data_IF_939995654199
#
_entry.id   IF_939995654199
#
_cell.length_a   1.000
_cell.length_b   1.000
_cell.length_c   1.000
_cell.angle_alpha   90.00
_cell.angle_beta   90.00
_cell.angle_gamma   90.00
#
_symmetry.space_group_name_H-M   'P 1'
#
loop_
_entity.id
_entity.type
_entity.pdbx_description
1 polymer ?
#
# COMPACT_ATOMS: atom_id res chain seq x y z
N UNK A 1 -6.39 -9.07 -6.67
CA UNK A 1 -6.95 -7.49 -6.04
C UNK A 1 -6.88 -6.81 -7.10
N UNK A 2 -5.88 -5.89 -6.99
CA UNK A 2 -5.06 -4.51 -7.21
C UNK A 2 -5.57 -4.41 -8.54
N UNK A 3 -5.75 -5.00 -9.70
CA UNK A 3 -5.97 -5.09 -11.15
C UNK A 3 -7.47 -4.75 -11.07
N UNK A 4 -8.77 -5.55 -10.27
CA UNK A 4 -9.63 -5.32 -10.34
C UNK A 4 -10.59 -4.42 -9.23
N UNK A 5 -9.75 -4.03 -8.08
CA UNK A 5 -9.90 -2.83 -7.63
C UNK A 5 -9.97 -1.38 -8.21
N UNK A 6 -8.88 -1.07 -9.23
CA UNK A 6 -8.66 -0.08 -9.94
C UNK A 6 -9.93 -0.02 -11.09
N UNK A 7 -10.68 -1.15 -11.20
CA UNK A 7 -11.80 -0.96 -12.01
C UNK A 7 -13.06 -0.53 -11.50
N UNK A 8 -13.01 -0.70 -10.04
CA UNK A 8 -14.67 -0.59 -9.56
C UNK A 8 -14.36 0.80 -8.17
N UNK A 9 -12.87 0.92 -7.95
CA UNK A 9 -12.81 1.89 -7.00
C UNK A 9 -11.93 3.14 -7.58
N UNK A 10 -12.01 4.33 -7.04
CA UNK A 10 -10.98 5.35 -6.69
C UNK A 10 -9.40 5.03 -6.15
N UNK A 11 -9.42 3.87 -5.60
CA UNK A 11 -8.23 3.34 -4.82
C UNK A 11 -7.69 2.30 -6.06
N UNK A 12 -6.67 2.32 -5.99
CA UNK A 12 -5.87 0.86 -7.07
C UNK A 12 -4.27 0.83 -6.71
N UNK A 13 -3.96 -0.39 -6.45
CA UNK A 13 -2.50 -0.74 -6.76
C UNK A 13 -2.03 -1.85 -7.36
N UNK A 14 -0.42 -1.73 -7.93
CA UNK A 14 -0.14 -2.59 -8.22
C UNK A 14 1.06 -3.52 -7.49
N UNK A 15 1.76 -4.38 -7.28
CA UNK A 15 2.19 -4.75 -6.82
C UNK A 15 3.51 -6.21 -7.30
N UNK A 16 4.68 -6.13 -7.47
CA UNK A 16 5.61 -7.41 -7.93
C UNK A 16 6.01 -7.10 -7.05
N UNK A 17 6.45 -8.74 -6.44
CA UNK A 17 7.46 -9.29 -5.40
C UNK A 17 8.89 -9.98 -6.18
N UNK A 18 9.69 -9.96 -5.45
CA UNK A 18 11.04 -10.69 -5.78
C UNK A 18 10.69 -11.25 -4.52
N UNK A 19 11.50 -13.06 -4.03
CA UNK A 19 11.32 -13.77 -3.27
C UNK A 19 12.23 -14.65 -3.34
N UNK A 20 13.02 -14.56 -2.59
CA UNK A 20 14.39 -15.64 -2.44
C UNK A 20 14.53 -16.85 -1.75
N UNK A 21 14.63 -17.76 -2.01
CA UNK A 21 14.12 -18.93 -1.16
C UNK A 21 15.92 -19.42 -0.67
N UNK A 22 16.20 -19.00 0.93
CA UNK A 22 16.88 -19.81 1.80
C UNK A 22 16.89 -20.94 2.85
N UNK A 23 17.41 -21.95 1.81
CA UNK A 23 17.01 -23.69 2.73
C UNK A 23 15.56 -23.69 3.23
N UNK A 24 14.82 -23.13 2.22
CA UNK A 24 13.30 -23.26 2.45
C UNK A 24 12.92 -22.85 4.01
N UNK A 25 13.72 -22.34 4.93
CA UNK A 25 13.77 -21.28 5.80
C UNK A 25 13.02 -19.96 5.97
N UNK A 26 13.79 -19.54 5.50
CA UNK A 26 13.89 -17.67 5.41
C UNK A 26 13.77 -17.43 3.77
N UNK A 27 12.65 -16.23 3.81
CA UNK A 27 12.82 -16.07 2.69
C UNK A 27 12.88 -14.52 2.36
N UNK A 28 14.06 -13.58 2.15
CA UNK A 28 14.51 -11.84 1.88
C UNK A 28 13.36 -11.73 0.89
N UNK A 29 12.64 -10.99 1.01
CA UNK A 29 11.40 -10.46 0.28
C UNK A 29 11.86 -8.97 -0.11
N UNK A 30 11.74 -8.25 -1.21
CA UNK A 30 11.88 -7.21 -2.38
C UNK A 30 10.39 -6.92 -2.90
N UNK A 31 9.66 -5.79 -2.21
CA UNK A 31 8.43 -5.41 -2.88
C UNK A 31 8.50 -3.92 -3.85
N UNK A 32 8.15 -4.51 -4.96
CA UNK A 32 7.72 -2.75 -5.79
C UNK A 32 6.40 -2.49 -6.03
N UNK A 33 5.37 -1.61 -6.15
CA UNK A 33 4.28 -1.18 -5.85
C UNK A 33 4.17 0.03 -7.05
N UNK A 34 3.16 0.35 -7.20
CA UNK A 34 2.84 1.78 -7.74
C UNK A 34 1.27 1.77 -7.27
N UNK A 35 0.85 2.76 -6.56
CA UNK A 35 -0.49 3.05 -6.20
C UNK A 35 -0.94 4.28 -6.87
N UNK A 36 -2.33 4.56 -7.21
CA UNK A 36 -2.82 5.74 -7.59
C UNK A 36 -4.09 5.55 -6.43
N UNK A 37 -4.78 6.48 -6.65
CA UNK A 37 -6.00 7.54 -5.74
C UNK A 37 -6.37 8.35 -6.53
N UNK A 38 -7.77 8.31 -6.67
CA UNK A 38 -8.44 9.75 -7.44
C UNK A 38 -10.07 9.37 -6.82
N UNK A 39 -10.27 10.19 -5.90
CA UNK A 39 -11.32 10.36 -5.04
C UNK A 39 -11.80 11.82 -4.83
N UNK A 40 -12.98 11.63 -4.76
CA UNK A 40 -13.99 12.84 -4.40
C UNK A 40 -14.94 13.37 -3.48
N UNK A 41 -14.89 13.64 -2.62
CA UNK A 41 -15.77 14.10 -1.69
C UNK A 41 -16.95 14.82 -2.01
N UNK A 42 -18.40 14.16 -2.31
CA UNK A 42 -19.42 14.94 -2.90
C UNK A 42 -19.93 15.77 -1.84
N UNK A 43 -20.13 15.37 -0.80
CA UNK A 43 -20.61 16.28 0.43
C UNK A 43 -19.59 17.98 0.55
N UNK A 44 -18.19 17.68 0.35
CA UNK A 44 -17.20 18.88 0.60
C UNK A 44 -16.58 19.34 -1.19
N UNK A 45 -16.80 18.95 -1.60
CA UNK A 45 -16.39 19.14 -3.20
C UNK A 45 -14.97 19.00 -3.16
N UNK A 46 -14.18 18.37 -2.46
CA UNK A 46 -12.83 17.88 -2.27
C UNK A 46 -12.59 17.17 -3.37
N UNK A 47 -11.75 17.10 -4.06
CA UNK A 47 -10.86 15.94 -4.78
C UNK A 47 -9.65 16.05 -4.43
N UNK A 48 -8.86 14.87 -4.36
CA UNK A 48 -7.53 14.37 -3.74
C UNK A 48 -7.59 13.56 -5.06
N UNK A 49 -5.76 13.52 -5.66
CA UNK A 49 -5.67 12.86 -6.87
C UNK A 49 -4.02 12.28 -6.09
N UNK A 50 -3.83 11.04 -5.96
CA UNK A 50 -2.35 10.68 -5.46
C UNK A 50 -1.61 9.65 -6.70
N UNK A 51 -0.38 9.76 -7.15
CA UNK A 51 -0.10 8.26 -7.67
C UNK A 51 1.77 8.42 -7.11
N UNK A 52 1.82 6.94 -7.04
CA UNK A 52 3.54 7.43 -6.58
C UNK A 52 4.19 5.78 -6.16
N UNK A 53 4.94 5.27 -6.81
CA UNK A 53 5.58 4.48 -6.63
C UNK A 53 6.11 3.74 -5.09
N UNK A 54 5.99 2.99 -4.45
CA UNK A 54 6.61 2.52 -2.84
C UNK A 54 7.34 1.35 -3.10
N UNK A 55 7.61 0.91 -2.31
CA UNK A 55 9.13 -0.04 -1.64
C UNK A 55 9.07 -0.41 -0.59
N UNK A 56 8.93 -1.91 -0.61
CA UNK A 56 8.80 -2.88 0.83
C UNK A 56 10.31 -3.80 0.91
N UNK A 57 10.86 -3.76 1.91
CA UNK A 57 12.10 -4.97 1.83
C UNK A 57 11.81 -5.37 3.26
N UNK A 58 11.77 -6.86 3.52
CA UNK A 58 11.24 -7.44 4.32
C UNK A 58 12.04 -9.15 3.96
N UNK A 59 11.51 -10.10 5.39
CA UNK A 59 12.01 -11.29 5.42
C UNK A 59 10.31 -11.99 5.66
N UNK A 60 10.36 -13.27 5.07
CA UNK A 60 9.45 -13.98 5.42
C UNK A 60 10.48 -15.07 5.99
N UNK A 61 9.22 -16.36 7.01
CA UNK A 61 9.82 -17.29 7.68
C UNK A 61 8.91 -18.27 7.49
N UNK A 62 9.17 -19.63 6.81
CA UNK A 62 8.47 -20.52 6.37
C UNK A 62 8.16 -21.38 8.55
N UNK A 63 6.73 -21.40 8.58
CA UNK A 63 6.68 -21.95 9.83
C UNK A 63 6.23 -23.14 9.87
N UNK A 64 6.02 -23.84 8.85
CA UNK A 64 5.68 -25.34 8.69
C UNK A 64 6.81 -26.05 9.28
N UNK A 65 6.86 -26.92 10.05
CA UNK A 65 7.83 -28.27 10.22
C UNK A 65 8.37 -28.81 8.87
N UNK A 66 7.39 -29.68 8.10
CA UNK A 66 7.71 -29.90 6.99
C UNK A 66 7.98 -28.76 5.99
N UNK A 67 9.42 -28.44 5.59
CA UNK A 67 10.19 -27.48 4.62
C UNK A 67 9.68 -27.73 3.26
N UNK A 68 9.52 -28.82 2.96
CA UNK A 68 9.63 -29.37 1.87
C UNK A 68 7.82 -30.00 1.03
N UNK A 69 7.27 -29.11 1.87
CA UNK A 69 5.49 -29.34 1.26
C UNK A 69 5.22 -28.61 0.05
N UNK A 70 4.05 -28.89 -0.33
CA UNK A 70 3.60 -28.23 -1.12
C UNK A 70 2.66 -26.73 -0.50
N UNK A 71 2.30 -26.86 0.63
CA UNK A 71 2.27 -26.23 1.63
C UNK A 71 3.21 -25.25 1.97
N UNK A 72 3.06 -23.39 1.76
CA UNK A 72 3.85 -22.91 2.90
C UNK A 72 2.94 -22.07 3.75
N UNK A 73 3.02 -22.34 5.00
CA UNK A 73 2.68 -20.97 5.94
C UNK A 73 3.70 -19.82 6.35
N UNK A 74 3.77 -18.75 5.93
CA UNK A 74 4.69 -18.14 6.16
C UNK A 74 4.21 -17.09 7.11
N UNK A 75 5.26 -16.73 7.87
CA UNK A 75 5.31 -15.09 8.60
C UNK A 75 6.04 -14.21 8.32
N UNK A 76 6.23 -12.85 8.83
CA UNK A 76 7.69 -12.02 8.51
C UNK A 76 6.97 -10.62 8.52
N UNK A 77 8.06 -9.83 8.63
CA UNK A 77 8.11 -8.20 8.72
C UNK A 77 8.82 -7.55 7.20
N UNK A 78 7.96 -6.42 6.84
CA UNK A 78 8.54 -5.66 6.02
C UNK A 78 8.65 -4.21 6.14
N UNK A 79 8.92 -3.47 5.80
CA UNK A 79 9.91 -2.01 6.18
C UNK A 79 9.14 -1.39 4.93
N UNK A 80 8.17 -0.58 4.92
CA UNK A 80 8.07 -0.14 3.93
C UNK A 80 7.94 1.03 3.59
N UNK A 81 8.34 2.29 2.63
CA UNK A 81 8.56 3.13 2.07
C UNK A 81 7.94 3.77 0.71
N UNK A 82 7.27 5.03 0.76
CA UNK A 82 6.74 5.56 -0.28
C UNK A 82 6.91 7.25 0.16
N UNK A 83 7.15 7.36 -1.35
CA UNK A 83 7.52 9.56 -1.69
C UNK A 83 6.58 9.46 -2.74
N UNK A 84 5.81 10.55 -2.24
CA UNK A 84 4.24 10.46 -3.23
C UNK A 84 4.42 12.26 -3.05
N UNK A 85 3.71 12.59 -4.11
CA UNK A 85 3.06 13.74 -4.27
C UNK A 85 1.40 13.75 -4.10
N UNK A 86 0.47 14.40 -3.94
CA UNK A 86 -0.71 14.83 -3.94
C UNK A 86 -1.41 15.80 -4.26
N UNK A 87 -2.41 15.77 -5.18
CA UNK A 87 -3.05 17.19 -5.32
C UNK A 87 -4.35 17.81 -4.57
N UNK A 88 -4.42 18.19 -4.13
CA UNK A 88 -5.64 18.90 -3.21
C UNK A 88 -6.45 19.88 -4.37
N UNK A 89 -7.49 19.99 -4.30
CA UNK A 89 -8.44 21.24 -5.18
C UNK A 89 -9.91 20.71 -4.40
N UNK A 90 -10.39 21.89 -3.47
CA UNK A 90 -11.76 22.59 -3.14
C UNK A 90 -11.90 23.32 -3.40
N UNK A 91 -13.35 23.88 -2.95
CA UNK A 91 -14.37 25.47 -3.44
C UNK A 91 -13.25 25.98 -2.45
N UNK A 92 -13.52 27.42 -3.42
CA UNK A 92 -12.81 28.58 -1.99
C UNK A 92 -13.51 28.89 -0.90
N UNK A 93 -13.04 28.72 -0.11
CA UNK A 93 -13.88 29.63 1.22
C UNK A 93 -14.10 30.77 1.39
N UNK A 94 -15.40 30.91 1.48
CA UNK A 94 -15.77 32.67 1.35
C UNK A 94 -15.14 32.79 2.79
N UNK A 95 -15.06 34.07 3.06
CA UNK A 95 -14.85 34.65 4.84
C UNK A 95 -16.28 35.53 4.71
N UNK A 96 -17.14 34.95 5.70
CA UNK A 96 -18.66 35.48 6.06
C UNK A 96 -18.53 37.09 6.72
N UNK A 97 -17.59 37.26 6.88
CA UNK A 97 -17.65 38.32 7.33
C UNK A 97 -17.51 39.42 6.82
N UNK A 98 -15.73 39.91 5.77
CA UNK A 98 -15.71 40.83 4.66
C UNK A 98 -15.62 39.96 3.61
N UNK A 99 -15.92 38.82 3.48
CA UNK A 99 -16.60 38.41 1.88
C UNK A 99 -15.70 38.28 0.99
N UNK A 100 -14.32 38.29 1.51
CA UNK A 100 -13.18 37.80 0.52
C UNK A 100 -13.57 36.06 0.41
N UNK A 101 -12.32 35.74 -0.75
CA UNK A 101 -12.68 34.34 -0.93
C UNK A 101 -11.31 33.63 -1.23
N UNK A 102 -10.57 32.87 -0.41
CA UNK A 102 -9.44 32.35 -0.28
C UNK A 102 -9.63 30.82 -1.04
N UNK A 103 -9.05 31.00 -1.95
CA UNK A 103 -8.71 29.07 -2.75
C UNK A 103 -7.76 28.67 -1.30
N UNK A 104 -8.75 27.10 -1.64
CA UNK A 104 -8.00 25.77 -0.43
C UNK A 104 -7.40 24.79 -1.26
N UNK A 105 -6.63 24.59 -1.57
CA UNK A 105 -5.64 23.67 -2.11
C UNK A 105 -4.45 23.76 -2.72
N UNK A 106 -3.87 23.04 -3.01
CA UNK A 106 -2.26 22.65 -3.83
C UNK A 106 -2.59 21.64 -4.73
N UNK A 107 -1.36 21.93 -5.43
CA UNK A 107 -0.61 21.07 -6.52
C UNK A 107 0.83 20.47 -6.05
N UNK A 108 0.70 19.31 -6.20
CA UNK A 108 2.27 18.55 -6.17
C UNK A 108 2.95 18.64 -5.26
N UNK A 109 2.14 18.14 -3.73
CA UNK A 109 2.42 18.89 -2.29
C UNK A 109 3.02 16.98 -1.69
N UNK A 110 4.80 17.13 -1.54
CA UNK A 110 5.08 16.38 -1.46
C UNK A 110 5.17 15.68 -0.26
N UNK A 111 5.13 14.61 0.05
CA UNK A 111 5.42 13.52 1.62
C UNK A 111 5.88 12.68 1.20
N UNK A 112 5.98 12.18 2.25
CA UNK A 112 6.82 10.73 2.63
C UNK A 112 6.06 9.77 3.61
N UNK A 113 6.73 8.60 3.50
CA UNK A 113 5.63 7.87 4.42
C UNK A 113 6.03 6.39 4.97
N UNK A 114 6.49 6.23 5.82
CA UNK A 114 7.15 5.38 6.61
C UNK A 114 6.40 4.26 7.51
N UNK A 115 6.24 2.93 7.08
CA UNK A 115 5.78 1.63 8.24
C UNK A 115 6.45 0.93 7.74
N UNK A 116 6.13 -0.04 9.32
CA UNK A 116 6.02 -1.53 9.53
C UNK A 116 5.00 -2.22 8.89
N UNK A 117 5.08 -3.35 8.28
CA UNK A 117 4.34 -4.51 8.01
C UNK A 117 4.36 -5.57 8.93
N UNK A 118 3.91 -6.27 9.75
CA UNK A 118 3.54 -7.28 10.03
C UNK A 118 3.02 -8.53 8.99
N UNK A 119 3.67 -9.51 8.69
CA UNK A 119 2.59 -10.37 7.00
C UNK A 119 2.24 -11.51 7.83
N UNK A 120 1.63 -12.41 7.77
CA UNK A 120 0.88 -13.88 7.73
C UNK A 120 0.10 -14.48 6.56
N UNK A 121 0.80 -15.53 5.99
CA UNK A 121 -0.21 -15.75 4.80
C UNK A 121 0.37 -17.31 4.57
N UNK A 122 -0.59 -17.77 3.45
CA UNK A 122 -0.38 -19.47 3.23
C UNK A 122 -0.66 -19.08 1.51
N UNK A 123 0.69 -20.15 1.31
CA UNK A 123 0.60 -20.71 -0.47
C UNK A 123 0.59 -21.62 -0.52
N UNK A 124 -0.06 -22.31 -1.85
CA UNK A 124 0.07 -23.52 -2.08
C UNK A 124 0.43 -23.41 -3.41
N UNK A 125 1.29 -25.53 -3.64
CA UNK A 125 1.70 -25.07 -5.17
C UNK A 125 0.10 -25.82 -6.09
N UNK A 126 0.38 -24.89 -7.33
CA UNK A 126 -1.05 -25.60 -7.93
C UNK A 126 -0.76 -26.07 -8.82
N UNK A 127 0.57 -25.69 -9.74
CA UNK A 127 0.89 -26.53 -11.03
C UNK A 127 1.87 -26.30 -11.38
N UNK A 128 2.96 -27.35 -11.66
CA UNK A 128 4.47 -26.33 -12.07
C UNK A 128 5.32 -25.63 -11.60
N UNK A 129 5.61 -24.32 -11.82
CA UNK A 129 6.47 -23.35 -11.26
C UNK A 129 5.40 -22.72 -10.65
N UNK A 130 4.24 -22.73 -10.63
CA UNK A 130 3.35 -21.36 -10.03
C UNK A 130 2.64 -22.04 -9.29
N UNK A 131 2.69 -21.10 -7.95
CA UNK A 131 1.98 -21.32 -6.39
C UNK A 131 0.88 -20.03 -6.48
N UNK A 132 0.33 -20.33 -5.51
CA UNK A 132 -1.14 -19.50 -5.32
C UNK A 132 -1.59 -19.33 -3.76
N UNK A 133 -1.50 -18.04 -3.35
CA UNK A 133 -1.89 -18.06 -1.62
C UNK A 133 -2.44 -16.67 -1.22
N UNK A 134 -2.74 -17.01 0.07
CA UNK A 134 -3.45 -15.72 0.72
C UNK A 134 -2.34 -15.10 1.81
N UNK A 135 -1.93 -13.95 1.68
CA UNK A 135 -1.40 -13.05 2.59
C UNK A 135 -2.55 -12.20 3.62
N UNK A 136 -2.38 -12.06 5.08
CA UNK A 136 -3.20 -10.62 5.72
C UNK A 136 -1.71 -10.08 5.70
N UNK A 137 -2.14 -8.47 6.48
CA UNK A 137 -0.78 -7.48 6.31
C UNK A 137 -1.37 -6.56 7.52
N UNK A 138 -0.84 -6.48 8.56
CA UNK A 138 -0.52 -5.62 9.74
C UNK A 138 0.48 -4.35 9.63
N UNK A 139 -0.44 -3.17 8.98
CA UNK A 139 0.68 -2.37 9.01
C UNK A 139 0.54 -1.48 10.21
N UNK A 140 2.09 -0.95 10.01
CA UNK A 140 1.19 0.56 11.52
C UNK A 140 2.53 1.43 10.74
N UNK A 141 1.93 2.66 10.99
CA UNK A 141 2.94 3.94 10.69
C UNK A 141 4.18 4.24 11.74
N UNK A 142 5.25 4.57 10.90
CA UNK A 142 6.42 4.96 12.03
C UNK A 142 6.46 6.12 12.15
N UNK A 143 6.56 6.60 10.96
CA UNK A 143 7.19 7.95 10.15
C UNK A 143 5.94 8.79 9.46
N UNK A 144 5.97 10.19 9.09
CA UNK A 144 4.96 10.78 8.06
C UNK A 144 5.14 12.30 8.18
N UNK A 145 5.31 12.54 6.63
CA UNK A 145 5.46 13.94 6.60
C UNK A 145 4.32 14.52 5.01
N UNK A 146 3.16 15.12 6.26
CA UNK A 146 1.93 14.99 5.08
C UNK A 146 1.81 16.27 4.10
N UNK A 147 3.46 17.20 4.18
CA UNK A 147 3.61 17.85 3.25
C UNK A 147 2.86 19.21 4.10
N UNK A 148 2.90 20.80 2.91
CA UNK A 148 2.35 21.58 3.96
C UNK A 148 0.44 21.84 4.55
N UNK A 149 -0.57 21.20 3.78
CA UNK A 149 -1.73 21.20 4.07
C UNK A 149 -1.93 20.03 5.09
N UNK A 150 -0.88 19.22 5.30
CA UNK A 150 -1.67 17.97 6.57
C UNK A 150 -2.60 17.18 5.92
N UNK A 151 -3.38 16.95 4.94
CA UNK A 151 -4.88 16.23 4.60
C UNK A 151 -5.04 15.44 3.70
N UNK A 152 -3.67 14.19 3.82
CA UNK A 152 -3.50 13.05 3.25
C UNK A 152 -4.48 12.22 3.20
N UNK A 153 -5.28 11.81 2.32
CA UNK A 153 -6.74 10.62 2.59
C UNK A 153 -6.06 9.41 1.99
N UNK A 154 -5.04 9.44 0.90
CA UNK A 154 -4.46 8.18 0.63
C UNK A 154 -2.78 8.05 0.48
N UNK A 155 -2.38 7.00 1.16
CA UNK A 155 -0.97 7.23 0.87
C UNK A 155 -0.63 5.70 0.29
N UNK A 156 -0.08 5.76 -0.91
CA UNK A 156 0.63 4.53 -2.22
C UNK A 156 1.50 3.45 -1.00
N UNK A 157 0.84 2.59 -1.66
CA UNK A 157 1.36 0.95 -0.57
C UNK A 157 0.93 1.12 0.70
N UNK A 158 0.40 1.83 1.40
CA UNK A 158 -0.48 1.57 2.43
C UNK A 158 -1.78 2.09 2.64
N UNK A 159 -2.10 2.53 1.67
CA UNK A 159 -3.75 2.99 2.29
C UNK A 159 -4.39 3.97 2.40
N UNK A 160 -5.58 3.88 3.09
CA UNK A 160 -6.33 5.57 3.30
C UNK A 160 -5.21 5.39 4.76
N UNK A 161 -5.17 6.72 4.97
CA UNK A 161 -4.36 7.34 6.14
C UNK A 161 -4.88 6.65 7.51
N UNK A 162 -4.00 6.79 8.14
CA UNK A 162 -4.50 5.79 9.44
C UNK A 162 -2.57 5.74 10.24
N UNK A 163 -2.95 5.30 11.93
CA UNK A 163 -1.89 5.10 12.77
C UNK A 163 -1.53 3.85 12.52
N UNK A 164 -2.87 2.84 12.14
CA UNK A 164 -2.89 1.33 12.03
C UNK A 164 -3.44 0.79 10.53
N UNK A 165 -3.25 0.05 10.21
CA UNK A 165 -4.53 -0.67 8.70
C UNK A 165 -3.62 -2.15 8.43
N UNK A 166 -5.38 -3.04 8.28
CA UNK A 166 -5.18 -4.83 8.20
C UNK A 166 -5.07 -4.30 6.27
N UNK A 167 -4.63 -5.34 5.76
CA UNK A 167 -5.14 -5.74 4.65
C UNK A 167 -5.00 -7.05 4.13
N UNK A 168 -5.60 -7.56 2.88
CA UNK A 168 -5.34 -8.63 2.72
C UNK A 168 -5.08 -8.37 0.97
N UNK A 169 -3.97 -9.63 0.37
CA UNK A 169 -3.71 -9.85 -0.20
C UNK A 169 -3.81 -11.68 -0.80
N UNK A 170 -4.02 -11.31 -2.27
CA UNK A 170 -3.82 -12.72 -3.15
C UNK A 170 -2.95 -12.46 -4.04
N UNK A 171 -1.80 -13.39 -3.85
CA UNK A 171 -0.88 -13.11 -4.76
C UNK A 171 -0.70 -14.98 -5.59
N UNK A 172 -0.22 -14.58 -6.70
CA UNK A 172 0.31 -15.45 -7.46
C UNK A 172 1.64 -15.47 -7.83
N UNK A 173 2.87 -16.38 -7.40
CA UNK A 173 4.10 -16.61 -7.38
C UNK A 173 4.95 -17.54 -8.72
N UNK A 174 5.35 -17.06 -9.40
CA UNK A 174 6.14 -18.08 -10.33
C UNK A 174 7.90 -18.85 -9.47
N UNK A 175 8.08 -19.76 -9.35
CA UNK A 175 9.06 -20.29 -9.29
C UNK A 175 9.84 -20.62 -9.59
N UNK A 176 10.58 -19.86 -9.94
CA UNK A 176 11.90 -19.70 -10.96
C UNK A 176 13.49 -21.18 -10.58
#
# INVERSE_FOLDING_TARGET
IGPVQLMVSDYGQYEASLRINLKDKYYPVFELGYGKADASDEATQITYKTSAPYFRLGVDWNLLKNKHDDYRLFGGFRYACTYYEYDLSAPPVTDPVWGGETPYGGNGISCNYHSLEGVIGIDAKIWGPVRMGWSFRYKRRLFKNDGELGNTWYVPGYGKQGGSRLGGTFNVTLEI
#
